data_IF_028176136848
#
_entry.id   IF_028176136848
#
_cell.length_a   1.000
_cell.length_b   1.000
_cell.length_c   1.000
_cell.angle_alpha   90.00
_cell.angle_beta   90.00
_cell.angle_gamma   90.00
#
_symmetry.space_group_name_H-M   'P 1'
#
loop_
_entity.id
_entity.type
_entity.pdbx_description
1 polymer ?
#
# COMPACT_ATOMS: atom_id res chain seq x y z
N UNK A 1 13.99 58.13 -41.35
CA UNK A 1 14.93 57.86 -40.93
C UNK A 1 13.84 57.02 -39.83
N UNK A 2 13.41 56.11 -39.41
CA UNK A 2 13.11 55.58 -38.40
C UNK A 2 14.04 55.52 -36.68
N UNK A 3 13.95 56.13 -36.21
CA UNK A 3 14.18 56.11 -34.75
C UNK A 3 12.93 55.48 -33.33
N UNK A 4 13.38 54.00 -33.15
CA UNK A 4 12.62 53.30 -32.39
C UNK A 4 12.56 53.77 -30.60
N UNK A 5 11.47 54.14 -30.37
CA UNK A 5 11.30 54.23 -28.71
C UNK A 5 11.26 52.75 -28.07
N UNK A 6 11.75 52.39 -27.34
CA UNK A 6 11.59 50.43 -26.61
C UNK A 6 10.82 51.08 -25.76
N UNK A 7 9.52 49.94 -25.45
CA UNK A 7 8.51 49.70 -24.79
C UNK A 7 8.95 49.42 -23.11
N UNK A 8 7.93 49.72 -22.27
CA UNK A 8 8.28 49.72 -20.83
C UNK A 8 8.10 48.06 -20.42
N UNK A 9 9.44 47.29 -19.93
CA UNK A 9 9.50 46.21 -19.49
C UNK A 9 8.39 45.98 -18.24
N UNK A 10 7.29 45.21 -18.09
CA UNK A 10 6.39 45.16 -17.01
C UNK A 10 7.45 44.17 -15.79
N UNK A 11 8.23 44.46 -15.47
CA UNK A 11 8.36 43.48 -14.09
C UNK A 11 7.37 43.27 -13.05
N UNK A 12 6.62 41.43 -13.33
CA UNK A 12 5.92 41.47 -12.51
C UNK A 12 6.92 41.02 -11.15
N UNK A 13 6.86 41.88 -9.91
CA UNK A 13 7.52 41.91 -8.80
C UNK A 13 6.27 41.05 -7.83
N UNK A 14 6.87 39.53 -7.91
CA UNK A 14 5.88 39.07 -7.11
C UNK A 14 6.29 39.32 -5.71
N UNK A 15 6.03 39.49 -4.70
CA UNK A 15 5.63 40.24 -3.13
C UNK A 15 5.51 38.82 -2.65
N UNK A 16 6.40 38.32 -1.63
CA UNK A 16 6.03 37.31 -1.15
C UNK A 16 5.58 37.58 0.47
N UNK A 17 5.01 36.23 0.96
CA UNK A 17 4.51 36.54 2.20
C UNK A 17 2.82 36.34 1.98
N UNK A 18 1.91 35.50 1.99
CA UNK A 18 1.23 34.81 2.87
C UNK A 18 1.53 33.38 3.36
N UNK A 19 1.54 33.25 4.97
CA UNK A 19 1.74 31.31 5.40
C UNK A 19 1.15 30.77 4.54
N UNK A 20 1.75 29.96 3.27
CA UNK A 20 1.12 28.84 2.17
C UNK A 20 0.53 27.63 3.18
N UNK A 21 -0.38 28.05 3.40
CA UNK A 21 -1.58 26.61 3.72
C UNK A 21 -1.48 25.63 2.59
N UNK A 22 -0.83 24.83 2.74
CA UNK A 22 0.00 23.52 1.77
C UNK A 22 -1.72 23.21 1.41
N UNK A 23 -2.14 23.66 0.24
CA UNK A 23 -3.02 23.26 -0.51
C UNK A 23 -2.47 21.41 -0.60
N UNK A 24 -3.36 20.46 0.08
CA UNK A 24 -2.89 19.46 0.14
C UNK A 24 -4.33 18.81 0.01
N UNK A 25 -3.91 17.69 -1.66
CA UNK A 25 -5.17 16.48 -2.28
C UNK A 25 -5.09 15.54 -0.79
N UNK A 26 -6.11 15.21 -0.68
CA UNK A 26 -6.09 14.29 0.75
C UNK A 26 -7.30 12.84 0.12
N UNK A 27 -7.07 11.81 -0.53
CA UNK A 27 -7.52 10.68 -1.30
C UNK A 27 -7.10 9.57 -0.50
N UNK A 28 -8.58 8.57 -0.14
CA UNK A 28 -8.42 7.41 -0.04
C UNK A 28 -7.26 6.51 -1.37
N UNK A 29 -6.80 5.32 -0.87
CA UNK A 29 -5.42 5.03 -2.09
C UNK A 29 -6.37 4.20 -2.72
N UNK A 30 -8.14 3.60 -2.68
CA UNK A 30 -8.63 3.20 -3.38
C UNK A 30 -8.85 3.92 -4.64
N UNK A 31 -9.22 5.07 -4.30
CA UNK A 31 -9.32 6.11 -5.50
C UNK A 31 -8.07 6.85 -6.21
N UNK A 32 -6.52 6.49 -6.04
CA UNK A 32 -5.53 6.54 -6.40
C UNK A 32 -5.36 5.60 -7.24
N UNK A 33 -5.93 3.99 -6.91
CA UNK A 33 -5.52 2.96 -7.73
C UNK A 33 -6.46 2.94 -8.57
N UNK A 34 -8.02 3.79 -8.63
CA UNK A 34 -9.31 3.44 -9.48
C UNK A 34 -8.94 4.13 -11.01
N UNK A 35 -9.68 3.27 -11.86
CA UNK A 35 -9.55 3.86 -13.24
C UNK A 35 -10.62 4.95 -13.44
N UNK A 36 -10.46 6.25 -14.43
CA UNK A 36 -10.29 7.31 -14.98
C UNK A 36 -10.90 7.00 -15.97
N UNK A 37 -11.83 7.51 -16.99
CA UNK A 37 -12.71 7.31 -18.02
C UNK A 37 -12.34 8.63 -18.81
N UNK A 38 -11.08 8.49 -19.67
CA UNK A 38 -10.70 9.38 -21.15
C UNK A 38 -10.26 10.60 -20.03
N UNK A 39 -9.78 10.39 -19.00
CA UNK A 39 -9.53 12.12 -18.34
C UNK A 39 -8.53 12.52 -18.70
N UNK A 40 -8.12 14.29 -18.93
CA UNK A 40 -7.20 14.80 -19.71
C UNK A 40 -6.46 15.39 -18.48
N UNK A 41 -5.47 15.92 -19.14
CA UNK A 41 -4.55 16.37 -18.00
C UNK A 41 -5.08 17.86 -16.84
N UNK A 42 -5.72 18.35 -18.29
CA UNK A 42 -6.33 20.04 -17.05
C UNK A 42 -7.59 19.76 -16.46
N UNK A 43 -8.46 18.50 -16.93
CA UNK A 43 -9.30 17.83 -15.76
C UNK A 43 -8.72 17.25 -14.46
N UNK A 44 -8.09 16.24 -14.39
CA UNK A 44 -7.75 15.76 -13.63
C UNK A 44 -7.02 17.11 -12.61
N UNK A 45 -6.33 18.08 -13.15
CA UNK A 45 -6.11 19.07 -12.03
C UNK A 45 -7.12 19.91 -11.60
N UNK A 46 -8.21 20.24 -12.57
CA UNK A 46 -9.50 20.57 -11.72
C UNK A 46 -10.07 19.58 -10.64
N UNK A 47 -10.11 18.71 -11.16
CA UNK A 47 -10.59 17.82 -9.79
C UNK A 47 -9.69 17.52 -8.50
N UNK A 48 -8.37 17.58 -9.09
CA UNK A 48 -7.26 17.67 -7.77
C UNK A 48 -7.63 18.78 -7.26
N UNK A 49 -7.39 20.13 -7.76
CA UNK A 49 -7.99 21.20 -6.97
C UNK A 49 -9.29 21.40 -6.45
N UNK A 50 -10.34 20.95 -6.50
CA UNK A 50 -11.28 21.04 -6.13
C UNK A 50 -11.41 19.96 -4.50
N UNK A 51 -10.60 18.24 -4.48
CA UNK A 51 -10.03 18.09 -3.61
C UNK A 51 -9.04 18.29 -2.74
N UNK A 52 -8.47 19.41 -3.29
CA UNK A 52 -7.72 20.09 -1.68
C UNK A 52 -8.64 21.48 -1.18
N UNK A 53 -9.64 22.10 -1.61
CA UNK A 53 -10.38 22.86 -1.11
C UNK A 53 -11.18 22.00 0.25
N UNK A 54 -11.46 20.65 0.21
CA UNK A 54 -11.99 20.16 1.30
C UNK A 54 -10.96 19.54 2.34
N UNK A 55 -11.60 19.76 3.44
CA UNK A 55 -11.08 19.44 5.15
C UNK A 55 -11.44 18.07 5.30
N UNK A 56 -11.02 17.00 4.74
CA UNK A 56 -11.00 15.44 5.52
C UNK A 56 -11.88 14.94 6.98
N UNK A 57 -11.60 15.88 7.40
CA UNK A 57 -11.66 15.65 9.07
C UNK A 57 -12.75 16.12 9.50
N UNK A 58 -13.10 17.24 8.86
CA UNK A 58 -14.46 18.44 9.39
C UNK A 58 -15.68 17.92 8.61
N UNK A 59 -15.50 18.24 7.37
CA UNK A 59 -15.90 17.79 6.00
C UNK A 59 -17.33 16.66 6.66
N UNK A 60 -18.13 16.64 6.40
CA UNK A 60 -19.33 15.91 6.44
C UNK A 60 -20.27 15.53 5.07
N UNK A 61 -20.03 16.38 4.26
CA UNK A 61 -21.17 16.76 2.94
C UNK A 61 -20.35 17.54 2.05
N UNK A 62 -20.66 17.08 1.15
CA UNK A 62 -20.20 18.23 -0.24
C UNK A 62 -21.02 19.33 -0.38
N UNK A 63 -20.68 19.98 -0.47
CA UNK A 63 -21.31 21.39 -0.63
C UNK A 63 -21.19 22.35 -2.11
N UNK A 64 -21.91 23.00 -2.69
CA UNK A 64 -21.47 23.86 -3.54
C UNK A 64 -20.50 24.49 -3.64
N UNK A 65 -19.43 24.81 -4.20
CA UNK A 65 -18.55 25.59 -4.05
C UNK A 65 -17.60 26.42 -5.50
N UNK A 66 -16.78 27.31 -5.17
CA UNK A 66 -16.75 27.82 -6.38
C UNK A 66 -15.12 27.93 -6.55
N UNK A 67 -14.83 27.47 -8.12
CA UNK A 67 -13.72 27.95 -8.36
C UNK A 67 -13.43 29.15 -9.58
N UNK A 68 -12.54 30.12 -8.14
CA UNK A 68 -12.09 31.23 -9.23
C UNK A 68 -10.89 30.91 -10.22
N UNK A 69 -11.45 31.45 -12.16
CA UNK A 69 -10.81 31.00 -12.88
C UNK A 69 -9.31 30.97 -12.68
N UNK A 70 -8.84 32.56 -12.37
CA UNK A 70 -7.65 33.00 -12.09
C UNK A 70 -6.73 32.24 -11.08
N UNK A 71 -7.20 30.96 -10.02
CA UNK A 71 -6.88 30.11 -9.29
C UNK A 71 -6.54 28.81 -9.99
N UNK A 72 -6.87 28.41 -11.47
CA UNK A 72 -6.71 27.52 -12.06
C UNK A 72 -6.13 27.67 -13.41
N UNK A 73 -6.48 28.50 -14.13
CA UNK A 73 -6.10 29.16 -15.17
C UNK A 73 -4.12 29.34 -15.46
N UNK A 74 -3.23 29.76 -14.55
CA UNK A 74 -2.12 29.55 -14.48
C UNK A 74 -1.75 27.89 -14.97
N UNK A 75 -2.28 26.85 -13.81
CA UNK A 75 -1.58 25.53 -14.29
C UNK A 75 -2.58 25.10 -15.58
N UNK A 76 -3.74 25.59 -16.18
CA UNK A 76 -4.25 25.21 -17.05
C UNK A 76 -3.29 25.52 -18.24
N UNK A 77 -2.26 26.00 -18.28
CA UNK A 77 -1.29 26.66 -19.59
C UNK A 77 -2.04 27.47 -20.77
N UNK A 78 -3.09 27.61 -21.17
CA UNK A 78 -4.29 27.94 -21.82
C UNK A 78 -3.97 29.55 -21.80
N UNK A 79 -3.46 30.13 -23.48
CA UNK A 79 -3.19 31.79 -23.31
C UNK A 79 -3.42 32.83 -23.37
N UNK A 80 -4.63 32.22 -23.35
CA UNK A 80 -5.77 32.95 -23.38
C UNK A 80 -7.00 33.09 -21.96
N UNK A 81 -7.06 34.52 -21.25
CA UNK A 81 -7.33 34.50 -19.79
C UNK A 81 -9.17 34.61 -19.82
N UNK A 82 -9.75 34.57 -21.00
CA UNK A 82 -11.44 34.49 -21.04
C UNK A 82 -11.71 33.55 -22.38
N UNK A 83 -11.38 32.49 -22.43
CA UNK A 83 -11.82 31.32 -23.60
C UNK A 83 -12.71 30.72 -23.08
N UNK A 84 -14.07 31.67 -22.86
CA UNK A 84 -15.54 30.90 -22.43
C UNK A 84 -15.83 29.25 -23.24
N UNK A 85 -15.67 29.31 -24.58
CA UNK A 85 -16.01 28.27 -25.27
C UNK A 85 -14.94 26.61 -24.77
N UNK A 86 -13.69 27.61 -24.17
CA UNK A 86 -12.75 26.52 -23.70
C UNK A 86 -13.08 26.03 -22.12
N UNK A 87 -13.48 26.33 -21.47
CA UNK A 87 -13.98 26.84 -20.29
C UNK A 87 -15.47 25.81 -20.03
N UNK A 88 -16.33 26.31 -20.96
CA UNK A 88 -17.33 25.62 -21.02
C UNK A 88 -17.41 23.78 -21.44
N UNK A 89 -16.28 24.42 -22.38
CA UNK A 89 -15.87 22.46 -23.29
C UNK A 89 -15.13 21.59 -22.14
N UNK A 90 -14.25 22.36 -21.24
CA UNK A 90 -13.79 21.85 -20.25
C UNK A 90 -14.80 21.34 -18.87
N UNK A 91 -15.72 22.12 -18.57
CA UNK A 91 -16.85 21.85 -17.59
C UNK A 91 -17.75 20.72 -18.07
N UNK A 92 -18.40 20.70 -19.44
CA UNK A 92 -18.88 19.83 -20.16
C UNK A 92 -18.55 17.98 -20.08
N UNK A 93 -17.16 18.32 -20.33
CA UNK A 93 -15.87 17.32 -20.48
C UNK A 93 -15.99 16.25 -18.58
N UNK A 94 -15.96 17.24 -18.05
CA UNK A 94 -15.47 16.85 -16.77
C UNK A 94 -16.61 16.39 -15.83
N UNK A 95 -18.67 17.05 -16.39
CA UNK A 95 -19.36 16.48 -16.09
C UNK A 95 -19.44 15.03 -16.42
N UNK A 96 -18.80 14.63 -17.50
CA UNK A 96 -18.78 13.14 -17.95
C UNK A 96 -17.94 12.12 -17.56
N UNK A 97 -17.25 12.65 -16.39
CA UNK A 97 -15.81 12.36 -15.73
C UNK A 97 -16.90 11.40 -14.91
N UNK A 98 -15.88 9.68 -14.96
CA UNK A 98 -16.18 8.88 -13.53
C UNK A 98 -15.14 8.47 -13.32
N UNK A 99 -15.28 7.28 -12.26
CA UNK A 99 -14.43 6.51 -11.91
C UNK A 99 -14.72 5.37 -11.33
N UNK A 100 -14.51 3.85 -11.47
CA UNK A 100 -14.63 2.66 -11.43
C UNK A 100 -13.97 2.30 -10.15
N UNK A 101 -14.68 1.65 -9.40
CA UNK A 101 -13.73 0.77 -7.89
C UNK A 101 -14.88 -0.42 -8.03
N UNK A 102 -13.55 -1.40 -8.45
CA UNK A 102 -13.71 -3.02 -8.91
C UNK A 102 -13.13 -3.32 -7.22
N UNK A 103 -14.25 -3.34 -6.34
CA UNK A 103 -13.36 -4.06 -4.75
C UNK A 103 -14.23 -5.18 -4.29
N UNK A 104 -13.52 -6.00 -3.70
CA UNK A 104 -14.24 -7.12 -3.33
C UNK A 104 -15.14 -6.90 -1.87
N UNK A 105 -16.59 -6.99 -1.72
CA UNK A 105 -16.89 -6.46 -0.65
C UNK A 105 -16.87 -8.10 0.07
N UNK A 106 -17.39 -7.57 1.26
CA UNK A 106 -18.27 -9.46 1.90
C UNK A 106 -19.63 -9.10 2.47
N UNK A 107 -20.21 -10.67 1.94
CA UNK A 107 -21.77 -10.22 1.83
C UNK A 107 -22.25 -10.37 3.50
N UNK A 108 -22.74 -9.62 4.23
CA UNK A 108 -22.91 -9.12 5.75
C UNK A 108 -24.08 -10.34 6.44
N UNK A 109 -24.71 -11.51 4.87
CA UNK A 109 -25.52 -12.53 5.29
C UNK A 109 -24.71 -13.80 4.93
N UNK A 110 -23.76 -13.79 3.68
CA UNK A 110 -23.40 -14.79 3.50
C UNK A 110 -22.08 -15.28 3.91
N UNK A 111 -21.49 -14.11 4.31
CA UNK A 111 -19.94 -13.85 4.96
C UNK A 111 -18.91 -14.31 3.61
N UNK A 112 -18.95 -14.35 2.48
CA UNK A 112 -18.75 -14.76 1.31
C UNK A 112 -18.05 -13.78 0.44
N UNK A 113 -16.71 -13.69 -0.28
CA UNK A 113 -16.44 -12.42 -0.90
C UNK A 113 -17.67 -12.64 -2.19
N UNK A 114 -18.16 -10.85 -2.20
CA UNK A 114 -18.40 -11.03 -3.39
C UNK A 114 -17.34 -9.73 -4.24
N UNK A 115 -17.65 -9.74 -5.93
CA UNK A 115 -17.03 -9.15 -6.13
C UNK A 115 -17.89 -7.90 -6.73
N UNK A 116 -17.46 -6.65 -6.18
CA UNK A 116 -18.28 -5.45 -6.73
C UNK A 116 -17.78 -4.79 -8.03
N UNK A 117 -18.31 -4.83 -8.46
CA UNK A 117 -17.89 -3.23 -9.54
C UNK A 117 -19.08 -1.88 -9.95
N UNK A 118 -18.62 -1.04 -9.65
CA UNK A 118 -19.62 0.05 -9.38
C UNK A 118 -18.72 1.11 -10.48
N UNK A 119 -19.06 2.36 -11.13
CA UNK A 119 -18.76 3.49 -12.08
C UNK A 119 -19.61 4.26 -11.64
N UNK A 120 -18.54 5.48 -11.10
CA UNK A 120 -19.55 6.78 -10.45
C UNK A 120 -18.94 8.02 -11.05
N UNK A 121 -19.79 8.31 -10.90
CA UNK A 121 -19.72 9.99 -11.73
C UNK A 121 -18.56 11.06 -10.58
N UNK A 122 -18.18 11.85 -10.94
CA UNK A 122 -17.26 12.79 -9.89
C UNK A 122 -17.86 13.74 -9.74
N UNK A 123 -18.35 14.76 -10.71
CA UNK A 123 -19.24 15.80 -10.10
C UNK A 123 -20.48 15.76 -10.48
N UNK A 124 -21.50 16.19 -9.53
CA UNK A 124 -22.79 16.30 -9.34
C UNK A 124 -23.30 17.23 -10.39
N UNK A 125 -22.54 18.52 -10.07
CA UNK A 125 -23.02 19.75 -11.01
C UNK A 125 -21.46 20.47 -10.98
N UNK A 126 -21.47 20.84 -12.44
CA UNK A 126 -20.17 22.06 -13.01
C UNK A 126 -21.43 23.29 -13.40
N UNK A 127 -21.69 24.46 -13.01
CA UNK A 127 -21.75 25.74 -13.77
C UNK A 127 -20.98 26.80 -13.53
N UNK A 128 -20.87 26.76 -15.13
CA UNK A 128 -19.39 28.43 -15.75
C UNK A 128 -20.17 29.51 -15.74
N UNK A 129 -19.96 30.09 -14.80
CA UNK A 129 -20.37 31.86 -15.16
C UNK A 129 -19.73 32.70 -15.37
N UNK A 130 -19.39 33.01 -16.95
CA UNK A 130 -19.15 33.68 -18.02
C UNK A 130 -18.71 35.48 -17.51
N UNK A 131 -19.37 35.97 -16.98
CA UNK A 131 -19.40 37.32 -16.22
C UNK A 131 -18.78 37.49 -14.88
N UNK A 132 -18.77 36.48 -14.30
CA UNK A 132 -18.29 36.52 -12.81
C UNK A 132 -16.46 35.52 -13.12
N UNK A 133 -16.64 35.41 -14.00
CA UNK A 133 -15.25 34.50 -14.58
C UNK A 133 -14.93 33.22 -13.08
N UNK A 134 -16.28 32.39 -12.97
CA UNK A 134 -16.37 31.42 -12.20
C UNK A 134 -17.01 30.53 -11.91
N UNK A 135 -16.19 28.91 -12.13
CA UNK A 135 -16.97 27.46 -11.96
C UNK A 135 -17.78 27.48 -10.63
N UNK A 136 -19.02 26.91 -10.70
CA UNK A 136 -19.42 26.25 -9.49
C UNK A 136 -19.30 24.74 -9.70
N UNK A 137 -19.09 24.40 -8.49
CA UNK A 137 -19.25 22.84 -8.61
C UNK A 137 -19.78 22.23 -7.48
N UNK A 138 -20.07 20.78 -7.46
CA UNK A 138 -20.65 19.99 -6.40
C UNK A 138 -19.72 18.74 -6.57
N UNK A 139 -19.14 18.10 -5.86
CA UNK A 139 -18.64 16.85 -5.74
C UNK A 139 -20.01 15.73 -5.64
N UNK A 140 -19.83 14.60 -6.26
CA UNK A 140 -21.03 13.58 -6.53
C UNK A 140 -20.72 12.62 -4.70
N UNK A 141 -21.95 12.55 -4.19
CA UNK A 141 -21.99 12.25 -3.21
C UNK A 141 -21.53 10.82 -2.91
N UNK A 142 -21.07 9.59 -4.13
CA UNK A 142 -20.79 8.73 -4.09
C UNK A 142 -19.18 8.59 -4.06
N UNK A 143 -18.41 9.62 -4.29
CA UNK A 143 -16.86 10.23 -4.07
C UNK A 143 -16.51 10.35 -2.54
N UNK A 144 -17.43 10.53 -1.46
CA UNK A 144 -17.95 10.50 -0.10
C UNK A 144 -16.49 9.92 0.34
N UNK A 145 -16.96 8.52 0.57
CA UNK A 145 -15.99 7.29 0.99
C UNK A 145 -14.81 7.71 0.83
N UNK A 146 -14.07 8.13 -0.37
CA UNK A 146 -12.79 8.05 -0.54
C UNK A 146 -12.30 9.43 -0.32
N UNK A 147 -13.10 11.13 0.05
CA UNK A 147 -12.43 12.34 0.69
C UNK A 147 -12.56 12.41 1.85
N UNK A 148 -13.50 12.25 2.27
CA UNK A 148 -14.59 12.55 3.85
C UNK A 148 -13.72 11.27 4.57
N UNK A 149 -14.21 11.78 6.07
CA UNK A 149 -13.65 10.80 7.29
C UNK A 149 -12.48 9.71 7.29
N UNK A 150 -11.67 10.28 6.55
CA UNK A 150 -10.29 8.92 5.89
C UNK A 150 -9.50 9.08 7.33
N UNK A 151 -9.94 7.40 7.62
CA UNK A 151 -8.79 7.69 9.10
C UNK A 151 -7.75 6.86 8.67
N UNK A 152 -7.39 5.81 7.81
CA UNK A 152 -6.85 5.25 7.29
C UNK A 152 -6.45 4.34 5.94
N UNK A 153 -5.32 4.34 5.37
CA UNK A 153 -5.00 4.04 3.68
C UNK A 153 -5.24 5.30 2.99
N UNK A 154 -4.77 6.27 3.25
CA UNK A 154 -5.03 7.56 2.37
C UNK A 154 -3.75 8.25 1.88
N UNK A 155 -3.83 9.31 1.32
CA UNK A 155 -2.51 9.82 0.56
C UNK A 155 -2.65 11.26 0.23
N UNK A 156 -2.02 11.98 1.23
CA UNK A 156 -1.88 13.48 0.87
C UNK A 156 -1.01 13.85 -0.44
N UNK A 157 -1.17 14.53 -0.99
CA UNK A 157 -0.50 14.69 -1.85
C UNK A 157 -0.51 16.63 -2.19
N UNK A 158 0.78 16.83 -2.16
CA UNK A 158 0.97 18.54 -2.24
C UNK A 158 0.05 19.00 -3.59
N UNK A 159 -0.43 19.61 -3.73
CA UNK A 159 -1.21 20.46 -5.17
C UNK A 159 0.07 21.19 -5.95
N UNK A 160 1.13 21.48 -5.16
CA UNK A 160 2.29 22.53 -6.20
C UNK A 160 2.52 21.66 -6.96
N UNK A 161 2.86 20.16 -6.38
CA UNK A 161 3.60 18.94 -7.19
C UNK A 161 3.08 18.83 -8.53
N UNK A 162 1.77 18.27 -8.52
CA UNK A 162 0.97 18.41 -9.33
C UNK A 162 0.55 19.62 -10.13
N UNK A 163 0.21 20.71 -9.94
CA UNK A 163 -0.34 21.64 -11.00
C UNK A 163 1.23 22.05 -12.24
N UNK A 164 2.28 21.81 -11.80
CA UNK A 164 3.29 21.99 -12.99
C UNK A 164 3.10 20.67 -14.01
N UNK A 165 2.95 19.47 -13.86
CA UNK A 165 2.91 18.75 -14.58
C UNK A 165 1.54 18.73 -15.61
N UNK A 166 3.10 18.51 -16.96
CA UNK A 166 1.56 18.08 -17.62
C UNK A 166 1.05 16.82 -18.92
N UNK A 167 2.45 16.07 -18.14
CA UNK A 167 1.37 14.13 -18.35
C UNK A 167 0.39 14.31 -17.47
N UNK A 168 -0.77 13.70 -17.72
CA UNK A 168 -1.90 13.13 -16.95
C UNK A 168 -0.88 11.71 -16.33
N UNK A 169 -0.88 10.67 -17.00
CA UNK A 169 -0.10 9.79 -16.28
C UNK A 169 1.10 10.03 -15.65
N UNK A 170 1.79 11.53 -15.58
CA UNK A 170 2.93 11.81 -14.56
C UNK A 170 1.89 12.15 -12.90
N UNK A 171 1.32 12.64 -12.86
CA UNK A 171 -0.22 13.10 -11.88
C UNK A 171 -0.56 11.14 -11.40
N UNK A 172 -1.03 10.72 -12.05
CA UNK A 172 -1.33 9.81 -11.86
C UNK A 172 -0.36 8.96 -10.57
N UNK A 173 1.22 8.22 -11.80
CA UNK A 173 2.06 7.63 -11.21
C UNK A 173 2.48 7.87 -9.81
N UNK A 174 2.46 9.58 -9.94
CA UNK A 174 2.78 10.12 -8.97
C UNK A 174 2.76 9.83 -7.75
N UNK A 175 1.02 9.79 -7.87
CA UNK A 175 0.37 9.93 -6.68
C UNK A 175 0.29 7.94 -5.85
N UNK A 176 0.38 7.02 -6.98
CA UNK A 176 0.69 6.10 -6.75
C UNK A 176 2.15 5.68 -5.89
N UNK A 177 3.22 6.36 -6.54
CA UNK A 177 4.68 6.31 -5.97
C UNK A 177 4.51 7.30 -4.40
N UNK A 178 4.04 8.16 -4.39
CA UNK A 178 3.65 8.83 -3.02
C UNK A 178 2.64 8.10 -1.99
N UNK A 179 1.86 7.32 -2.50
CA UNK A 179 0.84 6.40 -1.45
C UNK A 179 1.86 5.25 -0.74
N UNK A 180 2.93 4.60 -1.68
CA UNK A 180 3.98 3.65 -1.14
C UNK A 180 5.06 4.11 -0.90
N UNK A 181 5.42 5.58 -0.86
CA UNK A 181 6.53 6.21 0.04
C UNK A 181 5.72 6.09 1.38
N UNK A 182 4.65 6.73 1.44
CA UNK A 182 4.55 6.74 3.05
C UNK A 182 4.09 5.29 3.86
N UNK A 183 3.95 4.33 3.03
CA UNK A 183 4.09 2.84 3.39
C UNK A 183 5.56 2.88 3.77
N UNK A 184 6.79 3.71 3.88
CA UNK A 184 7.72 2.79 3.66
C UNK A 184 8.51 2.37 2.88
N UNK A 185 7.60 1.72 1.51
CA UNK A 185 8.43 1.22 0.63
C UNK A 185 8.48 2.34 -0.31
N UNK A 186 10.17 1.58 -0.72
CA UNK A 186 10.96 2.12 -2.26
C UNK A 186 10.44 2.14 -3.55
N UNK A 187 9.89 0.84 -3.69
CA UNK A 187 9.07 -0.22 -4.90
C UNK A 187 7.72 -0.40 -4.57
N UNK A 188 7.41 -0.22 -6.12
CA UNK A 188 5.75 -0.81 -6.25
C UNK A 188 5.87 -1.89 -8.02
N UNK A 189 6.44 -2.84 -7.53
CA UNK A 189 5.40 -3.75 -8.47
C UNK A 189 4.32 -3.92 -9.11
N UNK A 190 4.16 -3.55 -10.31
CA UNK A 190 2.81 -3.98 -10.55
C UNK A 190 2.69 -4.46 -12.08
N UNK A 191 1.53 -4.90 -12.06
CA UNK A 191 1.40 -5.79 -13.97
C UNK A 191 1.30 -4.76 -14.65
N UNK A 192 1.90 -4.91 -16.13
CA UNK A 192 1.56 -3.72 -16.90
C UNK A 192 0.37 -3.54 -17.39
N UNK A 193 -0.64 -4.62 -17.69
CA UNK A 193 -1.88 -4.50 -18.45
C UNK A 193 -2.79 -3.81 -17.02
N UNK A 194 -2.81 -4.17 -15.74
CA UNK A 194 -3.16 -3.75 -14.70
C UNK A 194 -3.05 -2.10 -14.56
N UNK A 195 -1.83 -1.36 -14.53
CA UNK A 195 -0.89 -0.28 -14.84
C UNK A 195 -1.86 0.29 -16.03
N UNK A 196 -1.39 0.09 -16.73
CA UNK A 196 -2.55 0.71 -18.75
C UNK A 196 -3.65 0.89 -18.49
N UNK A 197 -4.72 -0.03 -17.70
CA UNK A 197 -5.86 0.03 -17.55
C UNK A 197 -6.53 0.98 -16.20
N UNK A 198 -5.65 1.27 -15.66
CA UNK A 198 -5.81 2.25 -14.21
C UNK A 198 -5.62 3.54 -15.16
N UNK A 199 -4.52 3.89 -15.80
CA UNK A 199 -4.21 5.04 -16.27
C UNK A 199 -4.87 5.20 -17.61
N UNK A 200 -5.80 4.35 -17.96
CA UNK A 200 -6.82 4.38 -19.05
C UNK A 200 -6.02 4.76 -20.48
N UNK A 201 -4.82 4.13 -20.44
CA UNK A 201 -3.68 4.26 -21.29
C UNK A 201 -4.33 4.11 -22.83
N UNK A 202 -4.19 4.94 -23.84
CA UNK A 202 -4.96 5.01 -24.90
C UNK A 202 -4.49 3.59 -25.99
N UNK A 203 -5.14 3.29 -26.64
CA UNK A 203 -5.05 1.49 -27.28
C UNK A 203 -3.50 1.83 -28.23
N UNK A 204 -3.63 3.20 -29.11
CA UNK A 204 -2.08 2.96 -29.56
C UNK A 204 -0.99 3.34 -28.74
N UNK A 205 -1.08 3.58 -27.14
CA UNK A 205 0.49 3.60 -26.95
C UNK A 205 0.46 2.10 -25.89
N UNK A 206 -0.60 1.20 -25.67
CA UNK A 206 0.15 -0.13 -25.10
C UNK A 206 1.03 -1.02 -25.75
N UNK A 207 1.26 -0.79 -26.59
CA UNK A 207 2.18 -1.57 -26.75
C UNK A 207 3.97 -0.88 -26.30
N UNK A 208 4.77 -2.23 -25.84
CA UNK A 208 5.29 -2.10 -24.66
C UNK A 208 6.46 -0.71 -25.31
N UNK A 209 7.10 -0.51 -25.71
CA UNK A 209 7.89 0.61 -26.82
C UNK A 209 6.78 1.81 -26.51
N UNK A 210 6.03 2.25 -27.24
CA UNK A 210 5.20 3.52 -27.13
C UNK A 210 4.74 3.71 -25.37
N UNK A 211 4.34 2.57 -24.74
CA UNK A 211 3.72 3.04 -23.46
C UNK A 211 5.81 3.38 -22.15
N UNK A 212 6.29 2.51 -23.58
CA UNK A 212 7.39 3.24 -22.01
C UNK A 212 7.76 4.39 -22.98
N UNK A 213 8.33 4.98 -23.91
CA UNK A 213 8.51 6.49 -24.33
C UNK A 213 7.42 7.14 -23.86
N UNK A 214 6.43 7.36 -24.51
CA UNK A 214 5.12 8.21 -24.23
C UNK A 214 4.10 8.47 -22.37
N UNK A 215 4.44 7.27 -22.06
CA UNK A 215 3.78 7.36 -20.09
C UNK A 215 5.05 7.24 -19.67
N UNK A 216 6.23 6.38 -19.35
CA UNK A 216 6.70 5.84 -18.30
C UNK A 216 8.23 6.77 -18.29
N UNK A 217 8.90 7.42 -19.60
CA UNK A 217 9.29 7.85 -19.71
C UNK A 217 9.36 9.38 -19.03
N UNK A 218 8.63 9.68 -20.17
CA UNK A 218 7.51 10.85 -19.17
C UNK A 218 6.83 11.72 -18.06
N UNK A 219 6.51 10.37 -17.55
CA UNK A 219 6.05 10.01 -15.95
C UNK A 219 7.44 10.67 -15.18
N UNK A 220 8.64 9.57 -15.46
CA UNK A 220 9.80 10.29 -14.87
C UNK A 220 10.05 11.73 -15.36
N UNK A 221 10.28 12.01 -15.83
CA UNK A 221 11.10 13.53 -16.15
C UNK A 221 10.15 14.41 -15.45
N UNK A 222 9.10 14.17 -15.17
CA UNK A 222 8.18 15.66 -15.05
C UNK A 222 7.94 15.23 -13.34
N UNK A 223 7.88 13.96 -13.16
CA UNK A 223 8.02 13.61 -11.81
C UNK A 223 9.41 13.91 -11.08
N UNK A 224 10.38 13.84 -11.24
CA UNK A 224 11.74 14.10 -11.03
C UNK A 224 12.09 15.36 -11.19
N UNK A 225 11.50 16.53 -11.71
CA UNK A 225 11.34 17.59 -12.08
C UNK A 225 10.76 19.09 -10.98
N UNK A 226 9.18 18.54 -10.75
CA UNK A 226 8.17 18.81 -10.09
C UNK A 226 7.79 18.69 -8.33
N UNK A 227 7.83 17.11 -7.98
CA UNK A 227 7.72 16.46 -7.11
C UNK A 227 9.52 16.29 -6.14
N UNK A 228 8.92 15.66 -5.14
CA UNK A 228 9.81 15.99 -3.91
C UNK A 228 10.25 14.03 -3.69
N UNK A 229 9.98 13.48 -4.67
CA UNK A 229 10.45 11.90 -5.09
C UNK A 229 10.84 12.46 -6.30
N UNK A 230 12.06 11.02 -6.19
CA UNK A 230 12.94 10.84 -7.63
C UNK A 230 12.08 9.38 -7.77
N UNK A 231 11.79 9.37 -8.84
CA UNK A 231 11.85 8.01 -9.64
C UNK A 231 13.15 7.57 -10.17
N UNK A 232 13.92 6.76 -9.63
CA UNK A 232 15.07 6.59 -10.20
C UNK A 232 15.36 4.93 -11.19
N UNK A 233 14.52 4.33 -11.18
CA UNK A 233 14.33 3.44 -11.98
C UNK A 233 13.08 2.38 -12.49
N UNK A 234 12.99 2.32 -13.71
CA UNK A 234 11.69 1.57 -14.36
C UNK A 234 12.11 0.13 -14.70
N UNK A 235 12.05 -1.06 -13.96
CA UNK A 235 12.28 -2.22 -14.42
C UNK A 235 11.38 -3.01 -14.90
N UNK A 236 11.70 -3.24 -16.20
CA UNK A 236 10.89 -4.16 -16.86
C UNK A 236 10.87 -5.53 -16.28
N UNK A 237 10.25 -6.86 -16.23
CA UNK A 237 9.96 -8.19 -16.11
C UNK A 237 9.18 -9.05 -17.07
N UNK A 238 10.37 -9.76 -17.23
CA UNK A 238 10.00 -10.60 -18.58
C UNK A 238 9.12 -12.14 -18.21
N UNK A 239 8.03 -12.80 -18.65
CA UNK A 239 7.79 -13.96 -18.83
C UNK A 239 7.67 -14.29 -20.29
N UNK A 240 8.74 -15.09 -20.47
CA UNK A 240 9.34 -15.67 -21.85
C UNK A 240 9.82 -14.41 -22.35
N UNK A 241 8.95 -13.95 -24.26
CA UNK A 241 9.04 -13.04 -24.21
C UNK A 241 8.42 -11.88 -24.38
N UNK A 242 7.60 -11.18 -23.10
CA UNK A 242 6.23 -10.47 -23.47
C UNK A 242 6.96 -10.11 -21.74
N UNK A 243 6.85 -8.74 -21.75
CA UNK A 243 6.97 -8.12 -20.49
C UNK A 243 5.59 -8.10 -19.68
N UNK A 244 5.58 -8.65 -18.35
CA UNK A 244 4.07 -9.14 -17.84
C UNK A 244 4.12 -7.69 -16.14
N UNK A 245 5.14 -7.56 -15.73
CA UNK A 245 5.42 -6.54 -14.59
C UNK A 245 6.71 -5.78 -14.73
N UNK A 246 6.22 -4.30 -14.01
CA UNK A 246 7.49 -3.31 -14.08
C UNK A 246 7.42 -2.93 -12.48
N UNK A 247 8.62 -2.80 -12.15
CA UNK A 247 9.18 -2.35 -11.37
C UNK A 247 9.34 -0.73 -11.08
N UNK A 248 8.92 -0.01 -10.57
CA UNK A 248 9.21 1.50 -9.77
C UNK A 248 10.45 1.56 -8.68
N UNK A 249 11.46 1.86 -8.83
CA UNK A 249 12.27 2.16 -7.50
C UNK A 249 12.48 3.47 -7.55
N UNK A 250 12.19 3.89 -6.13
CA UNK A 250 11.87 5.44 -5.64
C UNK A 250 11.97 6.15 -4.24
N UNK A 251 12.82 7.60 -4.38
CA UNK A 251 12.86 7.55 -3.14
C UNK A 251 12.31 9.16 -3.05
N UNK A 252 12.85 9.49 -1.60
CA UNK A 252 12.75 11.35 -1.46
C UNK A 252 14.14 12.05 -1.67
N UNK A 253 13.46 13.09 -2.80
CA UNK A 253 14.85 14.34 -3.03
C UNK A 253 15.38 14.90 -1.84
N UNK A 254 15.35 14.76 -0.60
CA UNK A 254 15.81 15.32 0.40
C UNK A 254 15.90 14.29 1.40
N UNK A 255 17.17 14.48 1.63
CA UNK A 255 18.15 13.47 2.62
C UNK A 255 17.54 13.73 3.99
N UNK A 256 17.32 14.52 4.45
CA UNK A 256 16.57 14.77 5.95
C UNK A 256 14.55 13.65 5.80
N UNK A 257 14.11 13.79 4.60
CA UNK A 257 13.21 12.85 4.45
C UNK A 257 13.42 11.59 4.22
N UNK A 258 14.41 11.30 3.97
CA UNK A 258 14.97 9.77 3.49
C UNK A 258 15.54 9.35 5.09
N UNK A 259 16.27 9.89 5.68
CA UNK A 259 16.92 9.56 7.18
C UNK A 259 15.06 9.29 7.76
N UNK A 260 15.00 10.16 7.84
CA UNK A 260 13.41 10.30 9.07
C UNK A 260 12.59 9.00 8.41
N UNK A 261 12.32 8.38 7.24
CA UNK A 261 11.78 7.57 6.72
C UNK A 261 12.26 6.33 6.94
N UNK A 262 14.09 5.90 6.82
CA UNK A 262 14.77 5.27 7.41
C UNK A 262 14.76 4.53 8.87
N UNK A 263 14.62 5.62 9.79
CA UNK A 263 14.55 5.54 10.96
C UNK A 263 12.92 5.54 11.22
N UNK A 264 12.23 5.51 10.39
CA UNK A 264 10.42 4.62 10.62
C UNK A 264 10.05 3.34 10.27
N UNK A 265 11.05 2.87 8.99
CA UNK A 265 10.99 1.28 8.69
C UNK A 265 11.89 0.98 9.93
N UNK A 266 12.78 1.08 10.15
CA UNK A 266 13.37 0.41 10.76
C UNK A 266 13.20 0.43 12.45
N UNK A 267 12.18 1.41 12.97
CA UNK A 267 11.19 1.11 13.96
C UNK A 267 9.96 0.26 13.89
N UNK A 268 9.11 0.56 12.85
CA UNK A 268 8.02 -0.42 12.43
C UNK A 268 8.35 -1.67 11.99
N UNK A 269 10.03 -2.26 11.56
CA UNK A 269 10.32 -3.96 11.35
C UNK A 269 10.51 -4.51 12.65
N UNK A 270 11.38 -3.31 13.83
CA UNK A 270 11.34 -3.84 15.08
C UNK A 270 10.55 -3.78 15.99
N UNK A 271 9.49 -3.50 15.75
CA UNK A 271 7.63 -3.43 16.84
C UNK A 271 7.38 -4.40 15.86
N UNK A 272 7.55 -4.90 14.75
CA UNK A 272 6.54 -6.05 14.35
C UNK A 272 7.19 -7.13 14.97
N UNK A 273 8.56 -7.02 14.86
CA UNK A 273 9.08 -8.22 15.55
C UNK A 273 8.84 -8.33 16.84
N UNK A 274 9.20 -7.43 17.97
CA UNK A 274 8.26 -7.06 18.94
C UNK A 274 7.20 -7.91 19.59
N UNK A 275 5.75 -7.69 18.35
CA UNK A 275 4.50 -7.53 18.64
C UNK A 275 4.57 -9.15 18.22
N UNK A 276 5.20 -9.65 17.15
CA UNK A 276 5.26 -11.77 17.38
C UNK A 276 5.78 -11.92 18.15
N UNK A 277 6.95 -11.28 18.97
CA UNK A 277 7.32 -12.37 20.21
C UNK A 277 6.57 -11.93 21.10
N UNK A 278 5.60 -10.99 21.67
CA UNK A 278 4.39 -11.32 22.69
C UNK A 278 3.61 -12.36 22.71
N UNK A 279 3.08 -12.55 21.26
CA UNK A 279 2.42 -13.32 21.03
C UNK A 279 2.76 -14.73 21.05
N UNK A 280 3.97 -15.04 21.32
CA UNK A 280 4.71 -16.48 21.19
C UNK A 280 4.81 -16.23 23.26
N UNK A 281 4.87 -15.38 24.02
CA UNK A 281 4.84 -15.46 25.65
C UNK A 281 4.39 -16.25 26.30
N UNK A 282 4.77 -17.30 27.24
CA UNK A 282 3.92 -18.09 28.15
C UNK A 282 3.16 -19.22 26.96
N UNK A 283 3.29 -19.12 25.61
CA UNK A 283 2.90 -20.36 24.67
C UNK A 283 3.35 -21.30 24.60
N UNK A 284 3.40 -22.61 24.14
CA UNK A 284 4.08 -23.82 24.11
C UNK A 284 4.22 -23.59 22.70
N UNK A 285 5.60 -24.29 22.23
CA UNK A 285 6.03 -24.67 20.79
C UNK A 285 7.02 -25.70 20.73
N UNK A 286 6.93 -26.03 19.64
CA UNK A 286 7.81 -26.96 19.46
C UNK A 286 9.01 -27.32 18.59
N UNK A 287 10.05 -27.94 19.88
CA UNK A 287 11.39 -27.80 19.67
C UNK A 287 11.85 -28.96 19.42
N UNK A 288 13.00 -28.88 18.59
CA UNK A 288 13.64 -30.06 18.15
C UNK A 288 14.52 -30.30 19.03
N UNK A 289 14.55 -31.63 19.77
CA UNK A 289 15.56 -32.10 20.83
C UNK A 289 16.49 -33.32 19.86
N UNK A 290 17.62 -32.58 19.89
CA UNK A 290 18.60 -33.59 19.38
C UNK A 290 19.41 -34.70 20.49
N UNK A 291 18.74 -35.93 19.79
CA UNK A 291 19.14 -36.96 20.80
C UNK A 291 20.59 -37.26 19.94
N UNK A 292 21.69 -37.76 21.09
CA UNK A 292 22.80 -37.69 20.37
C UNK A 292 23.09 -39.56 20.40
N UNK A 293 21.71 -40.34 20.29
CA UNK A 293 21.64 -41.89 20.42
C UNK A 293 20.91 -43.13 19.47
N UNK A 294 20.31 -42.75 18.75
CA UNK A 294 19.61 -43.49 17.47
C UNK A 294 19.33 -42.24 16.55
N UNK A 295 19.58 -42.74 15.21
CA UNK A 295 19.32 -42.26 13.41
C UNK A 295 17.62 -42.27 13.79
N UNK A 296 17.35 -41.01 13.26
CA UNK A 296 16.11 -40.56 12.70
C UNK A 296 15.25 -41.01 13.51
N UNK A 297 14.36 -40.37 15.32
CA UNK A 297 13.16 -39.96 15.15
C UNK A 297 13.13 -38.65 15.41
N UNK A 298 13.01 -37.63 14.87
CA UNK A 298 12.92 -35.80 14.98
C UNK A 298 11.19 -35.92 15.77
N UNK A 299 11.66 -36.54 17.02
CA UNK A 299 9.96 -36.28 17.58
C UNK A 299 9.94 -34.99 18.02
N UNK A 300 9.08 -34.21 17.78
CA UNK A 300 9.16 -32.51 18.08
C UNK A 300 8.07 -33.00 19.50
N UNK A 301 8.72 -32.72 20.40
CA UNK A 301 8.18 -32.74 21.93
C UNK A 301 7.74 -31.39 21.84
N UNK A 302 6.13 -31.41 21.96
CA UNK A 302 5.42 -29.95 21.91
C UNK A 302 5.41 -29.64 23.64
N UNK A 303 6.17 -29.83 24.07
CA UNK A 303 5.78 -29.45 25.75
C UNK A 303 6.99 -28.52 26.27
N UNK A 304 7.47 -27.59 25.35
CA UNK A 304 8.29 -26.39 25.81
C UNK A 304 7.45 -25.31 25.49
N UNK A 305 7.56 -24.65 26.57
CA UNK A 305 6.96 -22.88 26.84
C UNK A 305 7.86 -22.11 27.43
N UNK A 306 7.35 -21.12 26.38
CA UNK A 306 8.33 -19.68 26.14
C UNK A 306 8.47 -19.12 27.49
N UNK A 307 9.11 -19.26 28.17
CA UNK A 307 9.37 -18.07 29.63
C UNK A 307 9.85 -16.56 29.87
N UNK A 308 10.83 -16.86 28.93
CA UNK A 308 11.25 -15.61 28.95
C UNK A 308 12.18 -15.43 27.48
N UNK A 309 12.23 -13.70 27.43
CA UNK A 309 13.30 -13.15 25.80
C UNK A 309 14.12 -12.63 26.64
N UNK A 310 15.66 -13.51 26.23
CA UNK A 310 16.77 -12.88 26.99
C UNK A 310 17.64 -12.49 25.51
N UNK A 311 18.72 -11.61 26.35
CA UNK A 311 19.19 -11.10 24.81
C UNK A 311 18.30 -10.40 23.65
N UNK A 312 17.47 -10.26 24.02
CA UNK A 312 16.82 -8.69 23.11
C UNK A 312 17.72 -7.78 23.47
N UNK A 313 18.37 -7.60 22.48
CA UNK A 313 19.79 -7.29 22.49
C UNK A 313 19.82 -5.80 23.08
N UNK A 314 20.72 -5.40 23.98
CA UNK A 314 20.40 -4.47 24.53
C UNK A 314 20.87 -2.56 23.44
N UNK A 315 20.89 -3.38 22.30
CA UNK A 315 20.98 -2.62 21.04
C UNK A 315 19.11 -2.71 20.77
N UNK A 316 18.38 -3.75 21.16
CA UNK A 316 17.09 -3.46 20.60
C UNK A 316 16.44 -1.94 21.34
N UNK A 317 16.60 -2.33 22.84
CA UNK A 317 16.30 -1.22 23.24
C UNK A 317 17.17 0.17 23.69
N UNK A 318 17.95 0.06 22.70
CA UNK A 318 18.85 1.02 22.40
C UNK A 318 18.37 1.96 20.98
N UNK A 319 17.81 0.76 20.10
CA UNK A 319 17.72 1.34 18.41
C UNK A 319 16.09 2.44 18.31
N UNK A 320 15.96 2.01 20.22
CA UNK A 320 14.54 3.48 19.99
C UNK A 320 15.65 4.91 19.80
N UNK A 321 17.05 5.35 20.29
CA UNK A 321 17.69 5.55 20.31
C UNK A 321 18.62 6.33 18.83
N UNK A 322 19.25 5.38 17.95
CA UNK A 322 19.68 5.35 16.97
C UNK A 322 19.59 3.89 15.86
N UNK A 323 19.21 4.53 14.75
CA UNK A 323 18.84 3.35 13.76
C UNK A 323 20.13 2.95 12.91
N UNK A 324 20.98 2.88 12.48
CA UNK A 324 21.82 2.81 10.82
C UNK A 324 23.14 1.71 11.58
N UNK A 325 23.06 1.04 12.57
CA UNK A 325 23.69 0.05 13.32
C UNK A 325 23.90 -1.56 12.71
N UNK A 326 22.40 -2.01 12.54
CA UNK A 326 22.21 -3.27 13.01
C UNK A 326 21.87 -4.70 11.65
N UNK A 327 22.53 -4.79 10.33
CA UNK A 327 22.52 -5.57 9.36
C UNK A 327 22.52 -6.86 9.61
N UNK A 328 23.12 -7.24 10.34
CA UNK A 328 23.51 -8.61 10.46
C UNK A 328 23.52 -9.43 12.26
N UNK A 329 22.98 -9.15 13.11
CA UNK A 329 23.38 -9.96 14.19
C UNK A 329 21.82 -10.18 14.29
N UNK A 330 21.98 -11.60 15.28
CA UNK A 330 20.93 -12.06 16.05
C UNK A 330 19.69 -11.30 16.75
N UNK A 331 19.02 -11.17 17.02
CA UNK A 331 17.35 -10.11 17.47
C UNK A 331 17.08 -10.18 18.30
N UNK A 332 16.54 -11.81 19.10
CA UNK A 332 16.86 -11.63 20.44
C UNK A 332 17.10 -13.50 20.34
N UNK A 333 16.79 -13.81 21.81
CA UNK A 333 16.62 -15.18 22.22
C UNK A 333 15.87 -15.59 22.71
N UNK A 334 14.71 -16.51 22.07
CA UNK A 334 13.81 -17.40 22.78
C UNK A 334 14.23 -18.45 24.25
N UNK A 335 13.78 -18.06 25.22
CA UNK A 335 14.18 -19.30 26.37
C UNK A 335 12.83 -20.05 26.03
N UNK A 336 13.12 -21.33 26.03
CA UNK A 336 12.38 -22.68 26.09
C UNK A 336 12.52 -23.03 27.76
N UNK A 337 11.10 -23.52 28.54
CA UNK A 337 11.63 -24.16 29.33
C UNK A 337 10.60 -25.79 28.97
N UNK A 338 11.58 -26.76 28.93
CA UNK A 338 10.23 -27.96 28.90
C UNK A 338 9.66 -28.21 29.86
N UNK A 339 8.55 -28.88 30.11
CA UNK A 339 8.01 -29.15 31.24
C UNK A 339 7.99 -30.17 32.21
N UNK A 340 8.61 -31.26 31.06
CA UNK A 340 9.21 -32.43 31.92
C UNK A 340 9.70 -32.30 32.52
N UNK A 341 10.96 -32.20 32.42
CA UNK A 341 12.42 -32.21 32.57
C UNK A 341 13.30 -30.99 33.48
N UNK A 342 12.14 -29.59 33.06
CA UNK A 342 12.32 -28.07 33.47
C UNK A 342 13.41 -27.77 32.74
N UNK A 343 14.14 -28.50 32.17
CA UNK A 343 15.65 -27.81 31.50
C UNK A 343 15.11 -26.83 30.36
N UNK A 344 16.17 -26.02 30.49
CA UNK A 344 15.98 -24.78 29.46
C UNK A 344 16.81 -24.41 28.43
N UNK A 345 16.09 -24.46 27.09
CA UNK A 345 16.71 -24.35 25.91
C UNK A 345 16.81 -22.91 25.35
N UNK A 346 17.70 -22.84 24.63
CA UNK A 346 17.62 -21.12 24.03
C UNK A 346 17.68 -21.29 22.30
N UNK A 347 16.57 -20.69 21.37
CA UNK A 347 16.50 -20.76 20.27
C UNK A 347 16.75 -19.09 19.69
N UNK A 348 17.84 -18.90 19.22
CA UNK A 348 17.69 -18.04 18.26
C UNK A 348 16.95 -17.53 17.48
N UNK A 349 16.57 -16.42 17.57
CA UNK A 349 15.73 -15.36 16.32
C UNK A 349 16.30 -14.24 15.46
N UNK A 350 16.66 -14.37 14.22
CA UNK A 350 17.27 -13.50 13.69
C UNK A 350 16.72 -12.89 12.89
N UNK A 351 15.26 -12.70 12.23
CA UNK A 351 14.07 -12.35 12.22
C UNK A 351 12.61 -12.59 11.93
N UNK A 352 11.90 -11.92 11.12
CA UNK A 352 10.69 -12.21 11.07
C UNK A 352 10.41 -13.72 10.54
N UNK A 353 11.37 -14.01 9.71
CA UNK A 353 11.21 -15.13 8.67
C UNK A 353 11.45 -16.66 9.74
N UNK A 354 12.54 -16.43 10.95
CA UNK A 354 12.35 -17.44 11.59
C UNK A 354 11.32 -17.26 12.85
N UNK A 355 10.45 -16.33 12.87
CA UNK A 355 9.77 -16.27 13.80
C UNK A 355 8.41 -16.97 12.38
N UNK A 356 8.07 -16.51 11.19
CA UNK A 356 7.46 -17.47 10.35
C UNK A 356 7.73 -18.63 10.77
N UNK A 357 9.02 -19.28 10.58
CA UNK A 357 9.36 -20.91 10.71
C UNK A 357 9.46 -21.68 11.56
N UNK A 358 9.13 -20.69 12.82
CA UNK A 358 8.65 -20.98 14.40
C UNK A 358 7.07 -21.77 14.31
N UNK A 359 6.89 -20.67 13.35
CA UNK A 359 4.68 -21.19 13.57
C UNK A 359 4.54 -21.87 12.42
N UNK A 360 4.95 -22.50 11.47
CA UNK A 360 5.40 -23.30 10.24
C UNK A 360 5.62 -24.99 11.30
N UNK A 361 7.27 -25.28 11.92
CA UNK A 361 6.93 -26.50 13.11
C UNK A 361 5.87 -26.49 13.84
N UNK A 362 5.23 -25.30 14.25
CA UNK A 362 4.31 -25.48 15.52
C UNK A 362 3.22 -26.19 14.91
N UNK A 363 3.06 -25.43 13.22
CA UNK A 363 2.06 -26.43 12.83
C UNK A 363 2.14 -27.34 12.52
N UNK A 364 3.16 -28.26 11.67
CA UNK A 364 3.66 -28.94 11.62
C UNK A 364 3.50 -30.37 13.05
N UNK A 365 3.70 -29.89 13.96
CA UNK A 365 3.85 -30.85 14.98
C UNK A 365 2.53 -30.99 15.54
N UNK A 366 1.86 -30.09 15.72
CA UNK A 366 0.12 -30.00 15.91
C UNK A 366 -0.27 -31.15 14.92
N UNK A 367 -0.27 -31.16 13.85
CA UNK A 367 -0.84 -32.13 13.15
C UNK A 367 0.01 -33.52 12.95
N UNK A 368 1.15 -33.70 13.30
CA UNK A 368 1.99 -34.79 14.05
C UNK A 368 1.36 -35.29 15.13
N UNK A 369 1.36 -34.37 16.21
CA UNK A 369 0.50 -34.68 17.48
C UNK A 369 -0.64 -35.19 17.33
N UNK A 370 -1.57 -34.89 16.69
CA UNK A 370 -2.96 -35.69 15.88
C UNK A 370 -2.97 -36.98 15.59
N UNK A 371 -2.02 -37.12 14.27
CA UNK A 371 -1.68 -38.19 13.74
C UNK A 371 -1.30 -39.80 14.90
N UNK A 372 0.17 -39.27 16.37
CA UNK A 372 0.08 -40.03 17.18
C UNK A 372 -0.81 -40.43 18.29
N UNK A 373 -1.77 -39.08 18.30
CA UNK A 373 -2.99 -39.46 19.82
C UNK A 373 -4.01 -40.78 18.68
N UNK A 374 -3.70 -40.23 17.24
CA UNK A 374 -5.10 -41.40 16.54
C UNK A 374 -4.23 -42.50 16.69
N UNK A 375 -2.87 -42.87 16.32
CA UNK A 375 -2.24 -44.49 16.56
C UNK A 375 -2.03 -44.51 18.15
N UNK A 376 -1.67 -44.03 18.88
CA UNK A 376 -1.91 -44.24 20.17
C UNK A 376 -2.96 -44.94 20.86
N UNK A 377 -4.12 -44.42 21.00
CA UNK A 377 -5.62 -44.67 21.05
C UNK A 377 -5.73 -46.05 20.33
N UNK A 378 -5.97 -45.97 18.91
CA UNK A 378 -5.81 -47.22 18.11
C UNK A 378 -4.73 -48.51 19.07
N UNK A 379 -4.27 -48.07 18.87
CA UNK A 379 -3.06 -49.30 19.74
C UNK A 379 -3.72 -49.59 21.57
N UNK A 380 -3.86 -48.57 22.25
CA UNK A 380 -4.64 -48.99 23.76
C UNK A 380 -6.30 -49.75 23.27
N UNK A 381 -6.96 -49.31 22.34
CA UNK A 381 -8.41 -50.03 22.10
C UNK A 381 -7.99 -51.44 21.46
N UNK A 382 -6.73 -51.33 20.83
CA UNK A 382 -6.38 -52.60 20.48
C UNK A 382 -6.04 -53.33 21.89
N UNK A 383 -4.98 -52.88 22.43
CA UNK A 383 -4.54 -53.62 23.98
C UNK A 383 -6.02 -53.84 24.40
N UNK A 384 -6.85 -53.23 24.60
CA UNK A 384 -7.53 -53.77 25.42
C UNK A 384 -8.78 -54.32 24.87
N UNK A 385 -8.96 -54.58 23.78
CA UNK A 385 -9.49 -55.29 22.65
C UNK A 385 -9.07 -56.93 23.36
N UNK A 386 -7.52 -57.03 23.16
CA UNK A 386 -7.38 -57.84 23.36
C UNK A 386 -7.39 -58.85 25.18
N UNK A 387 -7.25 -57.55 26.18
CA UNK A 387 -6.96 -57.93 27.46
C UNK A 387 -8.59 -58.75 27.90
N UNK A 388 -9.87 -58.13 26.85
CA UNK A 388 -11.28 -58.63 27.18
C UNK A 388 -11.53 -59.57 26.36
N UNK A 389 -10.49 -59.84 25.78
CA UNK A 389 -11.22 -61.04 24.16
C UNK A 389 -12.05 -60.58 23.11
N UNK A 390 -12.31 -59.26 23.06
CA UNK A 390 -13.19 -59.21 22.00
C UNK A 390 -12.51 -58.71 20.59
N UNK A 391 -10.80 -58.94 20.58
CA UNK A 391 -9.99 -58.07 19.58
C UNK A 391 -10.55 -58.31 18.16
N UNK A 392 -11.66 -59.77 18.31
CA UNK A 392 -11.88 -59.95 16.53
C UNK A 392 -13.24 -59.03 16.17
N UNK A 393 -14.11 -58.66 16.99
CA UNK A 393 -15.38 -57.47 17.15
C UNK A 393 -14.45 -56.65 17.04
N UNK A 394 -13.86 -56.02 17.31
CA UNK A 394 -13.18 -54.51 17.19
C UNK A 394 -12.65 -54.57 15.72
N UNK A 395 -11.16 -55.78 15.42
CA UNK A 395 -11.44 -55.50 14.07
C UNK A 395 -12.02 -55.64 12.81
N UNK A 396 -13.27 -56.06 13.21
CA UNK A 396 -14.57 -55.85 12.23
C UNK A 396 -15.11 -54.64 11.90
N UNK A 397 -15.37 -54.12 13.48
CA UNK A 397 -15.44 -52.41 13.19
C UNK A 397 -14.33 -51.51 12.80
N UNK A 398 -13.42 -51.89 12.83
CA UNK A 398 -12.26 -50.79 12.18
C UNK A 398 -11.96 -51.08 10.52
N UNK A 399 -12.67 -52.57 10.29
CA UNK A 399 -12.66 -52.44 8.80
C UNK A 399 -13.64 -51.81 8.46
N UNK A 400 -14.96 -51.49 8.69
CA UNK A 400 -15.84 -50.73 8.32
C UNK A 400 -16.15 -49.43 8.68
N UNK A 401 -14.98 -48.97 8.91
CA UNK A 401 -14.33 -47.32 9.10
C UNK A 401 -13.15 -46.62 8.40
N UNK A 402 -13.07 -47.76 7.73
CA UNK A 402 -11.79 -47.24 7.05
C UNK A 402 -12.69 -47.77 5.16
#
# INVERSE_FOLDING_TARGET
>A
MSVNAPKPKKNYNYKKSRKIQKNLITQDNRLIYSQYNEMTTNEIKVFLWAVSKLNPTQDTHFIPCKIPISEIFGALEHKETENYTYIKKLCDNLAKRTFTDETLSIDPTTNEQVEEFATMPIFQVLKYKKKQAEITYQLNDYIKPYLLGLKKSFTQTPLDCILPMKSYYAIRIYQMLLSEIKQNKNTLKINVAYLQEILSVAKSLLVWQDFKRFVLEKAQKEINKYSDIVLVEIEPHKQGRKITDITFHFEYKSTDKRIVRDKTKQNSYINAILDAFKEFLGKTIAYEVKSNSMPISCVYEGDCEVVRFENCSDELKNALNTPEKYKNRQVAVMKLKDRESGKIYSLAVRDLNSIQKIRERQAQAESLFYQDTKKVKDSFDIQNAVKNGTLFEYMQQWKQEK
#
